data_IF_078736266619
#
_entry.id   IF_078736266619
#
_cell.length_a   1.000
_cell.length_b   1.000
_cell.length_c   1.000
_cell.angle_alpha   90.00
_cell.angle_beta   90.00
_cell.angle_gamma   90.00
#
_symmetry.space_group_name_H-M   'P 1'
#
loop_
_entity.id
_entity.type
_entity.pdbx_description
1 polymer ?
#
# COMPACT_ATOMS: atom_id res chain seq x y z
N UNK A 1 7.22 9.45 9.49
CA UNK A 1 6.94 8.52 9.00
C UNK A 1 7.12 8.64 7.89
N UNK A 2 8.10 8.32 7.24
CA UNK A 2 8.93 7.67 5.83
C UNK A 2 7.97 6.84 5.56
N UNK A 3 7.10 6.46 4.14
CA UNK A 3 6.41 5.49 3.42
C UNK A 3 7.56 5.48 1.92
N UNK A 4 7.97 4.14 1.55
CA UNK A 4 8.37 3.97 0.42
C UNK A 4 7.96 3.22 -0.34
N UNK A 5 7.11 2.83 -1.70
CA UNK A 5 6.63 2.10 -2.05
C UNK A 5 8.07 1.14 -2.86
N UNK A 6 8.01 0.03 -2.62
CA UNK A 6 9.28 -0.76 -3.24
C UNK A 6 8.74 -1.46 -4.24
N UNK A 7 7.63 -2.03 -4.89
CA UNK A 7 6.84 -2.89 -5.81
C UNK A 7 5.74 -2.69 -5.92
N UNK A 8 5.51 -2.45 -7.53
CA UNK A 8 3.98 -2.76 -7.71
C UNK A 8 3.50 -3.56 -8.39
N UNK A 9 2.83 -4.90 -7.99
CA UNK A 9 2.03 -6.18 -9.02
C UNK A 9 0.87 -5.61 -9.46
N UNK A 10 0.77 -5.98 -10.58
CA UNK A 10 -0.63 -5.70 -11.60
C UNK A 10 -1.11 -7.36 -11.34
N UNK A 11 -2.21 -7.46 -11.03
CA UNK A 11 -2.96 -8.42 -11.21
C UNK A 11 -4.19 -8.68 -11.95
N UNK A 12 -3.96 -9.88 -12.91
CA UNK A 12 -3.73 -9.69 -14.31
C UNK A 12 -4.93 -11.00 -14.42
N UNK A 13 -6.58 -11.13 -14.48
CA UNK A 13 -7.09 -12.17 -14.53
C UNK A 13 -7.10 -12.60 -15.98
N UNK A 14 -7.56 -13.17 -16.81
CA UNK A 14 -8.23 -13.81 -18.22
C UNK A 14 -7.69 -12.38 -19.23
N UNK A 15 -6.41 -11.76 -18.92
CA UNK A 15 -5.90 -10.63 -19.73
C UNK A 15 -6.63 -9.30 -19.26
N UNK A 16 -7.06 -9.06 -18.06
CA UNK A 16 -8.29 -8.03 -17.62
C UNK A 16 -7.26 -7.45 -16.22
N UNK A 17 -7.26 -6.39 -15.83
CA UNK A 17 -6.62 -6.10 -15.03
C UNK A 17 -7.18 -6.27 -13.73
N UNK A 18 -7.53 -7.00 -12.97
CA UNK A 18 -8.44 -7.47 -11.83
C UNK A 18 -7.74 -6.81 -10.90
N UNK A 19 -6.71 -6.33 -10.22
CA UNK A 19 -6.26 -5.53 -9.20
C UNK A 19 -4.86 -5.14 -9.01
N UNK A 20 -4.39 -4.50 -7.78
CA UNK A 20 -3.05 -4.14 -8.10
C UNK A 20 -2.88 -4.53 -6.65
N UNK A 21 -1.31 -4.87 -6.52
CA UNK A 21 -0.98 -5.12 -4.88
C UNK A 21 -0.10 -4.38 -5.29
N UNK A 22 0.51 -3.38 -3.91
CA UNK A 22 1.22 -2.52 -4.08
C UNK A 22 2.04 -2.79 -2.51
N UNK A 23 3.09 -3.57 -2.41
CA UNK A 23 3.97 -3.41 -1.87
C UNK A 23 4.64 -1.92 -1.09
N UNK A 24 5.05 -2.01 -0.05
CA UNK A 24 5.40 -0.39 0.68
C UNK A 24 6.60 -1.15 2.13
N UNK A 25 7.57 -0.08 2.21
CA UNK A 25 8.29 -0.17 3.66
C UNK A 25 8.00 1.09 3.86
N UNK A 26 7.41 1.04 5.48
CA UNK A 26 6.99 2.26 6.13
C UNK A 26 8.09 2.24 7.26
N UNK A 27 8.89 3.79 7.36
CA UNK A 27 9.93 3.63 8.56
C UNK A 27 9.22 4.84 9.40
N UNK A 28 8.98 4.66 10.04
CA UNK A 28 8.84 5.64 11.65
C UNK A 28 10.21 6.04 12.33
N UNK A 29 10.28 7.17 12.38
CA UNK A 29 11.45 7.89 12.32
C UNK A 29 12.26 8.21 13.92
N UNK A 30 11.02 7.74 14.73
CA UNK A 30 11.64 7.78 16.30
C UNK A 30 11.43 6.22 16.67
N UNK A 31 11.32 5.35 16.48
CA UNK A 31 11.04 4.06 16.52
C UNK A 31 11.77 3.29 15.28
N UNK A 32 12.93 2.19 15.62
CA UNK A 32 13.57 1.26 14.31
C UNK A 32 12.44 0.59 13.98
N UNK A 33 10.93 0.94 13.99
CA UNK A 33 9.76 -0.11 13.24
C UNK A 33 10.04 0.27 11.60
N UNK A 34 10.17 -0.89 11.38
CA UNK A 34 10.43 -1.36 9.59
C UNK A 34 8.96 -1.89 9.16
N UNK A 35 8.12 -1.24 9.21
CA UNK A 35 6.55 -1.09 8.45
C UNK A 35 6.77 -1.89 6.77
N UNK A 36 6.63 -3.99 7.07
CA UNK A 36 6.45 -3.89 5.56
C UNK A 36 4.90 -4.73 5.32
N UNK A 37 5.14 -4.54 3.51
CA UNK A 37 3.49 -5.15 3.68
C UNK A 37 3.00 -4.61 2.26
N UNK A 38 2.19 -5.05 2.13
CA UNK A 38 1.13 -5.11 0.72
C UNK A 38 -0.05 -4.21 0.72
N UNK A 39 -0.50 -3.49 0.03
CA UNK A 39 -1.53 -2.96 -0.20
C UNK A 39 -2.41 -3.61 -1.18
N UNK A 40 -3.77 -4.82 -1.35
CA UNK A 40 -4.29 -4.58 -2.55
C UNK A 40 -5.23 -3.47 -2.51
N UNK A 41 -5.56 -3.08 -3.99
CA UNK A 41 -6.20 -2.23 -4.21
C UNK A 41 -6.95 -2.59 -5.68
N UNK A 42 -8.19 -2.30 -5.64
CA UNK A 42 -9.26 -3.21 -5.81
C UNK A 42 -9.27 -1.88 -7.65
N UNK A 43 -9.83 -2.82 -8.62
CA UNK A 43 -10.24 -1.39 -9.74
C UNK A 43 -11.18 -0.80 -9.40
N UNK A 44 -10.90 0.91 -9.92
CA UNK A 44 -11.89 2.01 -9.85
C UNK A 44 -11.32 2.44 -8.87
N UNK A 45 -9.90 2.20 -7.89
CA UNK A 45 -8.93 3.13 -6.88
C UNK A 45 -8.23 3.76 -7.51
N UNK A 46 -7.91 3.32 -8.71
CA UNK A 46 -6.68 3.43 -9.57
C UNK A 46 -7.50 4.35 -10.70
N UNK A 47 -7.60 5.17 -11.46
CA UNK A 47 -8.19 5.54 -12.65
C UNK A 47 -6.95 5.73 -13.75
N UNK A 48 -5.35 6.28 -12.52
CA UNK A 48 -3.92 6.22 -13.71
C UNK A 48 -3.32 4.99 -12.99
N UNK A 49 -2.78 3.99 -13.24
CA UNK A 49 -1.84 3.07 -13.19
C UNK A 49 -0.92 3.33 -13.10
N UNK A 50 -0.35 4.82 -12.77
CA UNK A 50 1.27 5.30 -13.19
C UNK A 50 1.23 7.01 -12.12
N UNK A 51 0.22 6.89 -11.37
CA UNK A 51 0.08 8.34 -10.73
C UNK A 51 0.78 8.10 -9.37
N UNK A 52 2.27 7.15 -8.97
CA UNK A 52 2.98 7.02 -7.98
C UNK A 52 2.65 8.48 -6.89
N UNK A 53 2.25 9.41 -7.16
CA UNK A 53 2.39 10.48 -5.69
C UNK A 53 0.67 10.04 -5.34
N UNK A 54 -0.33 9.94 -5.77
CA UNK A 54 -1.62 9.36 -5.77
C UNK A 54 -1.53 7.52 -4.94
N UNK A 55 -0.80 6.66 -5.72
CA UNK A 55 -0.34 5.55 -5.05
C UNK A 55 0.00 5.57 -3.88
N UNK A 56 1.20 6.73 -3.60
CA UNK A 56 2.20 6.63 -2.15
C UNK A 56 1.15 7.52 -0.92
N UNK A 57 0.26 8.50 -1.60
CA UNK A 57 -0.79 9.13 -0.77
C UNK A 57 -1.69 7.98 0.04
N UNK A 58 -2.32 6.81 -1.07
CA UNK A 58 -3.45 6.02 -0.93
C UNK A 58 -3.44 4.93 0.24
N UNK A 59 -1.64 4.60 -0.15
CA UNK A 59 -0.96 3.35 0.82
C UNK A 59 -0.66 4.13 2.04
N UNK A 60 -0.31 5.71 2.44
CA UNK A 60 0.22 5.85 3.65
C UNK A 60 -0.84 6.37 4.32
N UNK A 61 -2.49 6.75 3.65
CA UNK A 61 -3.80 6.77 4.11
C UNK A 61 -4.02 5.31 4.83
N UNK A 62 -4.27 4.40 4.39
CA UNK A 62 -4.20 3.24 4.72
C UNK A 62 -3.23 2.52 5.84
N UNK A 63 -2.30 2.76 5.69
CA UNK A 63 -1.65 2.14 6.45
C UNK A 63 -1.29 3.13 7.89
N UNK A 64 -1.63 4.47 7.54
CA UNK A 64 -1.74 5.50 8.67
C UNK A 64 -3.29 4.78 9.66
N UNK A 65 -4.49 4.70 8.76
CA UNK A 65 -5.72 3.72 9.56
C UNK A 65 -5.69 2.44 9.94
N UNK A 66 -4.40 1.64 9.36
CA UNK A 66 -4.37 0.17 10.04
C UNK A 66 -3.80 0.68 11.23
N UNK A 67 -2.25 1.46 11.54
CA UNK A 67 -2.12 1.61 12.69
C UNK A 67 -2.44 2.38 13.78
N UNK A 68 -3.64 3.35 13.49
CA UNK A 68 -4.26 4.06 14.22
C UNK A 68 -5.44 2.79 14.58
N UNK A 69 -6.05 2.75 13.92
CA UNK A 69 -7.25 1.73 13.97
C UNK A 69 -6.82 0.34 14.77
N UNK A 70 -5.23 -0.32 15.51
CA UNK A 70 -4.58 -0.46 16.67
C UNK A 70 -5.38 -2.32 15.78
N UNK A 71 -5.70 -2.75 14.66
CA UNK A 71 -5.23 -4.14 14.28
C UNK A 71 -3.80 -4.76 14.08
N UNK A 72 -3.30 -4.55 15.48
CA UNK A 72 -2.41 -5.51 15.54
C UNK A 72 -2.71 -6.78 14.86
N UNK A 73 -1.59 -7.04 13.76
CA UNK A 73 -1.92 -8.46 12.81
C UNK A 73 -2.13 -9.96 13.99
N UNK A 74 -3.24 -10.08 14.13
CA UNK A 74 -3.81 -11.03 15.14
C UNK A 74 -2.69 -12.27 14.10
N UNK A 75 -2.91 -12.92 16.32
CA UNK A 75 -1.39 -13.96 16.25
C UNK A 75 -1.78 -15.11 15.29
#
# INVERSE_FOLDING_TARGET
>A
MKIEVTNINVRREGGEVVGLQVYFNGRLGDQSINLNGYIPLAEGEFESHLDMPAIETAVRQKVVDRILSGESPTE
#
